data_IF_673241152326
#
_entry.id   IF_673241152326
#
_cell.length_a   1.000
_cell.length_b   1.000
_cell.length_c   1.000
_cell.angle_alpha   90.00
_cell.angle_beta   90.00
_cell.angle_gamma   90.00
#
_symmetry.space_group_name_H-M   'P 1'
#
loop_
_entity.id
_entity.type
_entity.pdbx_description
1 polymer ?
#
# COMPACT_ATOMS: atom_id res chain seq x y z
N UNK A 1 15.13 -12.67 19.95
CA UNK A 1 15.01 -12.60 18.45
C UNK A 1 16.67 -11.59 18.68
N UNK A 2 17.59 -12.06 17.81
CA UNK A 2 19.00 -11.12 18.09
C UNK A 2 18.91 -10.05 17.01
N UNK A 3 18.96 -8.50 16.88
CA UNK A 3 18.96 -7.72 16.39
C UNK A 3 20.53 -7.85 15.44
N UNK A 4 20.67 -7.64 14.33
CA UNK A 4 21.70 -7.89 13.52
C UNK A 4 22.49 -6.29 13.46
N UNK A 5 23.63 -5.80 13.83
CA UNK A 5 24.09 -4.97 14.09
C UNK A 5 25.05 -4.93 12.64
N UNK A 6 24.90 -3.76 11.78
CA UNK A 6 25.89 -3.25 10.81
C UNK A 6 27.12 -2.59 10.94
N UNK A 7 28.32 -2.77 11.44
CA UNK A 7 28.73 -1.23 11.47
C UNK A 7 28.60 -0.46 12.66
N UNK A 8 28.27 -1.25 13.67
CA UNK A 8 27.38 -0.48 15.04
C UNK A 8 26.42 -0.16 15.22
N UNK A 9 25.74 0.15 13.75
CA UNK A 9 24.45 0.41 13.13
C UNK A 9 23.35 -0.56 13.35
N UNK A 10 22.01 -0.34 14.52
CA UNK A 10 21.01 -1.72 14.53
C UNK A 10 19.97 -1.00 13.14
N UNK A 11 20.77 -2.47 12.09
CA UNK A 11 19.76 -2.16 10.87
C UNK A 11 18.68 -3.39 11.04
N UNK A 12 17.44 -2.42 11.23
CA UNK A 12 16.24 -3.68 10.74
C UNK A 12 16.15 -4.38 9.72
N UNK A 13 16.33 -6.23 10.16
CA UNK A 13 16.22 -7.03 9.44
C UNK A 13 15.46 -7.00 8.13
N UNK A 14 15.50 -6.45 6.69
CA UNK A 14 14.91 -6.18 5.70
C UNK A 14 13.55 -7.37 5.77
N UNK A 15 13.57 -8.35 6.54
CA UNK A 15 12.53 -9.52 6.22
C UNK A 15 11.33 -8.90 7.29
N UNK A 16 11.78 -8.32 8.05
CA UNK A 16 11.24 -7.57 9.21
C UNK A 16 10.63 -6.08 9.06
N UNK A 17 10.93 -5.87 7.81
CA UNK A 17 10.94 -4.43 7.23
C UNK A 17 9.10 -4.51 6.79
N UNK A 18 8.04 -4.96 7.91
CA UNK A 18 6.79 -4.39 7.56
C UNK A 18 6.70 -3.10 7.75
N UNK A 19 6.74 -2.49 6.93
CA UNK A 19 5.79 -0.69 6.76
C UNK A 19 4.16 -1.15 7.10
N UNK A 20 4.04 -0.53 8.31
CA UNK A 20 2.34 -0.38 8.48
C UNK A 20 1.56 -0.71 7.65
N UNK A 21 0.98 -1.70 7.06
CA UNK A 21 0.13 -1.79 5.80
C UNK A 21 -1.13 -0.35 5.81
N UNK A 22 -1.18 -0.16 6.88
CA UNK A 22 -1.71 1.63 6.73
C UNK A 22 -0.70 2.40 6.16
N UNK A 23 0.03 2.58 6.65
CA UNK A 23 1.00 3.55 6.13
C UNK A 23 1.56 3.18 4.33
N UNK A 24 1.38 1.89 4.10
CA UNK A 24 1.30 1.48 2.70
C UNK A 24 0.73 1.62 2.05
N UNK A 25 -0.61 1.65 2.01
CA UNK A 25 -1.95 1.97 1.68
C UNK A 25 -2.47 3.49 1.62
N UNK A 26 -1.78 4.41 2.33
CA UNK A 26 -1.95 6.03 2.55
C UNK A 26 -0.61 6.23 1.32
N UNK A 27 0.42 5.60 1.28
CA UNK A 27 1.35 6.07 0.39
C UNK A 27 1.08 6.10 -1.24
N UNK A 28 -0.01 4.23 -1.15
CA UNK A 28 -0.59 3.67 -2.56
C UNK A 28 -1.86 4.93 -2.93
N UNK A 29 -2.60 5.26 -1.96
CA UNK A 29 -3.38 6.23 -2.07
C UNK A 29 -2.99 7.86 -2.90
N UNK A 30 -1.86 8.61 -2.16
CA UNK A 30 -1.45 9.30 -2.59
C UNK A 30 -0.89 8.98 -4.06
N UNK A 31 -0.34 8.22 -4.53
CA UNK A 31 -0.17 7.84 -6.14
C UNK A 31 -1.11 7.70 -6.85
N UNK A 32 -2.21 7.22 -6.10
CA UNK A 32 -3.35 6.85 -7.28
C UNK A 32 -3.87 8.46 -7.11
N UNK A 33 -3.97 9.04 -6.13
CA UNK A 33 -4.52 10.96 -6.61
C UNK A 33 -3.55 11.56 -7.49
N UNK A 34 -2.37 11.59 -7.23
CA UNK A 34 -1.39 12.24 -8.10
C UNK A 34 -1.63 11.75 -9.76
N UNK A 35 -2.07 10.25 -9.90
CA UNK A 35 -1.97 10.32 -11.19
C UNK A 35 -3.50 10.03 -12.12
N UNK A 36 -4.50 10.33 -11.16
CA UNK A 36 -6.30 11.05 -11.13
C UNK A 36 -6.09 12.93 -11.22
N UNK A 37 -4.96 13.42 -10.75
CA UNK A 37 -4.31 14.62 -11.16
C UNK A 37 -5.37 15.12 -10.31
N UNK A 38 -5.30 15.06 -8.84
CA UNK A 38 -6.15 15.41 -7.59
C UNK A 38 -7.20 15.93 -7.85
N UNK A 39 -7.85 15.15 -8.86
CA UNK A 39 -9.53 15.54 -9.43
C UNK A 39 -10.78 14.48 -8.43
N UNK A 40 -10.47 13.71 -7.48
CA UNK A 40 -10.66 12.87 -6.67
C UNK A 40 -10.08 13.27 -5.58
N UNK A 41 -11.23 13.23 -4.72
CA UNK A 41 -10.87 14.32 -2.81
C UNK A 41 -10.17 12.71 -2.32
N UNK A 42 -8.99 13.12 -2.12
CA UNK A 42 -8.20 11.94 -1.15
C UNK A 42 -8.65 11.17 -0.12
N UNK A 43 -9.88 11.14 0.04
CA UNK A 43 -10.46 10.03 1.22
C UNK A 43 -11.07 8.99 0.46
N UNK A 44 -11.77 9.64 -0.65
CA UNK A 44 -12.29 8.66 -1.79
C UNK A 44 -11.35 7.70 -2.13
N UNK A 45 -10.05 8.58 -2.99
CA UNK A 45 -8.83 7.67 -3.21
C UNK A 45 -8.68 6.43 -1.85
N UNK A 46 -8.69 6.98 -1.29
CA UNK A 46 -8.08 6.18 0.31
C UNK A 46 -8.90 5.02 0.32
N UNK A 47 -10.39 5.29 0.64
CA UNK A 47 -11.62 4.19 1.25
C UNK A 47 -11.36 3.34 -0.42
N UNK A 48 -11.26 3.47 -1.61
CA UNK A 48 -11.14 2.57 -2.41
C UNK A 48 -10.22 1.83 -2.62
N UNK A 49 -8.94 2.50 -1.95
CA UNK A 49 -7.26 1.71 -2.18
C UNK A 49 -7.74 0.62 -0.84
N UNK A 50 -8.30 0.99 0.24
CA UNK A 50 -8.63 -0.13 1.34
C UNK A 50 -9.61 -0.88 0.83
N UNK A 51 -10.53 -0.72 0.06
CA UNK A 51 -11.65 -2.05 -0.06
C UNK A 51 -11.06 -2.47 -0.88
N UNK A 52 -10.40 -2.06 -2.09
CA UNK A 52 -9.30 -2.94 -3.25
C UNK A 52 -8.43 -3.91 -2.09
N UNK A 53 -7.70 -3.55 -1.47
CA UNK A 53 -6.96 -4.64 -0.48
C UNK A 53 -7.32 -5.37 0.44
N UNK A 54 -8.50 -5.07 1.11
CA UNK A 54 -9.47 -5.89 1.84
C UNK A 54 -10.14 -7.43 0.53
N UNK A 55 -10.53 -6.90 -0.68
CA UNK A 55 -10.83 -7.86 -1.43
C UNK A 55 -9.71 -8.94 -1.96
N UNK A 56 -8.43 -8.05 -2.30
CA UNK A 56 -7.52 -8.73 -2.77
C UNK A 56 -6.67 -9.59 -1.44
N UNK A 57 -6.59 -9.25 -0.50
CA UNK A 57 -6.40 -10.07 0.74
C UNK A 57 -6.77 -11.27 1.36
N UNK A 58 -8.22 -11.22 0.61
CA UNK A 58 -8.82 -12.62 1.28
C UNK A 58 -8.61 -13.70 0.05
N UNK A 59 -7.84 -13.12 -0.74
CA UNK A 59 -7.50 -14.40 -2.39
C UNK A 59 -6.14 -14.40 -2.49
N UNK A 60 -5.13 -13.41 -1.73
CA UNK A 60 -3.75 -13.59 -1.92
C UNK A 60 -2.73 -14.63 -1.44
N UNK A 61 -2.29 -15.17 -2.21
CA UNK A 61 -0.67 -16.18 -1.57
C UNK A 61 0.27 -15.19 -1.24
N UNK A 62 0.56 -13.97 -1.87
CA UNK A 62 1.69 -13.26 -1.61
C UNK A 62 1.43 -12.08 -1.41
N UNK A 63 1.49 -11.76 0.09
CA UNK A 63 0.94 -10.40 0.83
C UNK A 63 1.57 -9.06 0.18
N UNK A 64 2.87 -9.53 -0.18
CA UNK A 64 3.95 -8.33 -0.14
C UNK A 64 3.80 -7.56 -1.25
N UNK A 65 2.51 -7.83 -2.33
CA UNK A 65 1.95 -7.22 -3.34
C UNK A 65 0.97 -6.68 -3.62
N UNK A 66 -0.06 -6.79 -2.19
CA UNK A 66 -1.36 -6.44 -2.14
C UNK A 66 -1.52 -4.78 -2.10
N UNK A 67 -0.75 -3.94 -1.50
CA UNK A 67 -0.44 -2.39 -1.68
C UNK A 67 -0.95 -2.16 -3.03
N UNK A 68 0.50 -2.61 -3.69
CA UNK A 68 0.38 -1.83 -5.27
C UNK A 68 -0.83 -3.16 -6.12
N UNK A 69 -1.40 -3.52 -5.71
CA UNK A 69 -2.44 -4.40 -6.90
C UNK A 69 -3.62 -3.76 -6.19
N UNK A 70 -4.00 -3.29 -4.90
CA UNK A 70 -4.84 -2.85 -4.15
C UNK A 70 -5.02 -1.22 -4.83
N UNK A 71 -3.54 -0.33 -5.39
CA UNK A 71 -3.36 0.78 -6.00
C UNK A 71 -4.23 0.78 -7.37
N UNK A 72 -3.80 -0.26 -8.11
CA UNK A 72 -4.09 -0.38 -9.11
C UNK A 72 -5.56 -0.77 -9.82
N UNK A 73 -5.96 -1.71 -8.34
CA UNK A 73 -7.64 -2.05 -8.93
C UNK A 73 -8.05 -0.67 -8.14
N UNK A 74 -8.27 -0.03 -7.99
CA UNK A 74 -8.44 1.18 -7.52
C UNK A 74 -8.50 2.42 -8.34
N UNK A 75 -7.65 2.58 -8.79
CA UNK A 75 -6.90 3.46 -10.17
C UNK A 75 -8.38 3.07 -11.01
N UNK A 76 -8.13 1.80 -11.63
CA UNK A 76 -9.23 1.70 -12.54
C UNK A 76 -10.46 2.08 -12.62
N UNK A 77 -10.91 1.72 -10.92
CA UNK A 77 -12.39 2.15 -10.58
C UNK A 77 -12.69 2.58 -10.77
N UNK A 78 -11.91 3.84 -10.05
CA UNK A 78 -11.89 5.64 -9.94
C UNK A 78 -12.21 6.04 -11.42
N UNK A 79 -11.28 5.10 -12.80
CA UNK A 79 -11.27 6.15 -13.94
C UNK A 79 -12.25 5.62 -14.87
N UNK A 80 -13.53 4.36 -14.40
CA UNK A 80 -14.48 3.97 -14.97
C UNK A 80 -15.70 4.35 -14.67
N UNK A 81 -15.64 5.47 -13.30
CA UNK A 81 -16.77 6.42 -12.86
C UNK A 81 -16.57 7.62 -13.38
#
# INVERSE_FOLDING_TARGET
>A
MTAERLEGHLVRDPRTLRTDVEAQLDQAAEEVSRRLGGKIDHQVVRAAVSDAYQRLAAKAKFPNFLPILAARSAQRSLRGT
#
